data_IF_921066778178
#
_entry.id   IF_921066778178
#
_cell.length_a   1.000
_cell.length_b   1.000
_cell.length_c   1.000
_cell.angle_alpha   90.00
_cell.angle_beta   90.00
_cell.angle_gamma   90.00
#
_symmetry.space_group_name_H-M   'P 1'
#
loop_
_entity.id
_entity.type
_entity.pdbx_description
1 polymer ?
#
# COMPACT_ATOMS: atom_id res chain seq x y z
N UNK A 1 -5.17 -8.30 -27.86
CA UNK A 1 -4.41 -9.25 -27.51
C UNK A 1 -3.01 -8.21 -26.74
N UNK A 2 -2.89 -7.28 -27.75
CA UNK A 2 -0.81 -6.81 -27.34
C UNK A 2 -1.76 -5.71 -26.94
N UNK A 3 -3.07 -4.98 -26.65
CA UNK A 3 -3.33 -4.09 -25.57
C UNK A 3 -3.31 -4.48 -24.31
N UNK A 4 -4.06 -5.46 -23.95
CA UNK A 4 -4.51 -6.61 -22.88
C UNK A 4 -3.14 -6.74 -22.12
N UNK A 5 -1.51 -6.93 -23.16
CA UNK A 5 -0.88 -7.76 -22.16
C UNK A 5 0.02 -6.42 -22.38
N UNK A 6 0.05 -5.02 -23.02
CA UNK A 6 0.24 -3.79 -22.32
C UNK A 6 -0.26 -3.68 -21.25
N UNK A 7 -1.46 -3.35 -21.30
CA UNK A 7 -2.03 -2.99 -19.48
C UNK A 7 -1.82 -3.82 -18.28
N UNK A 8 -1.97 -5.12 -18.74
CA UNK A 8 -1.70 -6.40 -17.45
C UNK A 8 0.05 -5.75 -17.29
N UNK A 9 0.84 -5.81 -17.84
CA UNK A 9 2.38 -5.45 -17.52
C UNK A 9 2.70 -4.00 -16.89
N UNK A 10 1.56 -3.06 -17.01
CA UNK A 10 1.98 -1.81 -16.52
C UNK A 10 0.84 -2.06 -15.46
N UNK A 11 -0.03 -3.07 -15.03
CA UNK A 11 -0.30 -2.71 -13.77
C UNK A 11 0.89 -3.90 -12.76
N UNK A 12 1.68 -5.00 -13.42
CA UNK A 12 2.54 -5.52 -12.64
C UNK A 12 3.70 -4.82 -12.73
N UNK A 13 3.87 -3.50 -13.25
CA UNK A 13 4.65 -3.10 -12.80
C UNK A 13 4.62 -1.63 -12.00
N UNK A 14 3.66 -1.42 -11.84
CA UNK A 14 2.77 -0.28 -11.09
C UNK A 14 3.52 -0.41 -9.69
N UNK A 15 3.67 -1.38 -8.94
CA UNK A 15 4.14 -2.11 -7.74
C UNK A 15 5.20 -2.76 -8.08
N UNK A 16 6.48 -2.85 -7.16
CA UNK A 16 7.47 -3.75 -7.47
C UNK A 16 6.79 -5.43 -6.41
N UNK A 17 5.42 -4.79 -5.46
CA UNK A 17 4.92 -6.01 -4.94
C UNK A 17 3.98 -6.71 -5.89
N UNK A 18 3.78 -6.20 -7.12
CA UNK A 18 2.66 -6.66 -8.08
C UNK A 18 3.50 -8.32 -8.77
N UNK A 19 5.23 -7.78 -8.86
CA UNK A 19 5.59 -8.95 -9.44
C UNK A 19 6.11 -9.77 -8.37
N UNK A 20 5.94 -9.92 -7.00
CA UNK A 20 5.76 -10.66 -5.87
C UNK A 20 4.51 -11.66 -5.77
N UNK A 21 3.35 -10.77 -5.74
CA UNK A 21 1.69 -11.40 -5.82
C UNK A 21 1.33 -11.77 -6.93
N UNK A 22 2.23 -11.30 -8.04
CA UNK A 22 1.94 -12.34 -9.54
C UNK A 22 2.52 -13.65 -9.46
N UNK A 23 3.11 -13.99 -8.40
CA UNK A 23 3.87 -15.56 -8.47
C UNK A 23 2.53 -15.97 -8.24
N UNK A 24 1.98 -17.51 -9.02
CA UNK A 24 1.27 -18.53 -8.77
C UNK A 24 1.14 -18.80 -7.54
N UNK A 25 0.39 -18.55 -6.82
CA UNK A 25 -0.13 -18.98 -5.21
C UNK A 25 0.17 -18.68 -4.03
N UNK A 26 0.94 -17.37 -4.82
CA UNK A 26 1.70 -16.26 -3.51
C UNK A 26 0.25 -15.47 -3.13
N UNK A 27 -0.44 -14.93 -3.63
CA UNK A 27 -1.94 -14.63 -2.75
C UNK A 27 -2.52 -15.27 -2.39
N UNK A 28 -2.82 -16.52 -2.42
CA UNK A 28 -3.34 -17.86 -1.54
C UNK A 28 -2.54 -17.69 -0.42
N UNK A 29 -1.44 -17.68 -0.42
CA UNK A 29 -0.31 -17.92 1.32
C UNK A 29 -0.90 -16.96 1.63
N UNK A 30 -0.53 -15.49 1.38
CA UNK A 30 -1.12 -14.44 1.99
C UNK A 30 -2.25 -14.10 3.03
N UNK A 31 -3.39 -14.60 2.13
CA UNK A 31 -4.43 -14.48 2.90
C UNK A 31 -4.84 -15.14 3.74
N UNK A 32 -4.06 -16.96 3.85
CA UNK A 32 -3.63 -17.42 4.74
C UNK A 32 -3.01 -17.44 5.71
N UNK A 33 -2.07 -16.33 5.56
CA UNK A 33 -1.08 -15.90 7.03
C UNK A 33 -2.35 -15.00 8.02
N UNK A 34 -1.48 -15.59 9.15
CA UNK A 34 -2.54 -15.36 10.35
C UNK A 34 -1.98 -14.11 10.92
N UNK A 35 -1.12 -13.60 10.70
CA UNK A 35 -0.26 -12.05 11.18
C UNK A 35 -0.86 -10.77 10.86
N UNK A 36 -0.76 -9.94 11.02
CA UNK A 36 -1.21 -8.71 10.35
C UNK A 36 -0.15 -8.06 9.09
N UNK A 37 -1.19 -8.28 7.74
CA UNK A 37 -0.50 -7.71 6.59
C UNK A 37 -0.80 -6.12 6.39
N UNK A 38 0.40 -4.85 6.43
CA UNK A 38 0.28 -4.06 6.40
C UNK A 38 1.06 -3.26 5.02
N UNK A 39 0.31 -2.48 4.28
CA UNK A 39 1.07 -2.04 3.22
C UNK A 39 1.37 -0.28 3.59
N UNK A 40 2.68 -0.21 3.08
CA UNK A 40 2.94 1.57 3.36
C UNK A 40 2.73 2.33 1.65
N UNK A 41 1.83 3.64 1.53
CA UNK A 41 1.25 3.76 0.44
C UNK A 41 2.60 4.64 -0.48
N UNK A 42 2.86 4.43 -1.19
CA UNK A 42 3.75 5.27 -1.78
C UNK A 42 3.86 6.39 -2.80
N UNK A 43 1.89 6.82 -2.32
CA UNK A 43 1.64 8.05 -3.06
C UNK A 43 1.33 9.16 -1.67
N UNK A 44 1.84 9.92 -2.19
CA UNK A 44 2.10 11.09 -1.00
C UNK A 44 1.07 12.44 -1.41
N UNK A 45 0.33 13.01 -1.37
CA UNK A 45 -0.53 14.14 -2.29
C UNK A 45 -0.44 13.97 -3.39
N UNK A 46 -0.86 12.62 -3.73
CA UNK A 46 -1.63 12.36 -5.22
C UNK A 46 0.13 12.31 -6.41
N UNK A 47 0.70 12.00 -5.35
CA UNK A 47 2.22 12.27 -6.23
C UNK A 47 3.17 10.70 -5.58
N UNK A 48 4.10 9.84 -6.55
CA UNK A 48 5.00 9.32 -5.98
C UNK A 48 6.06 10.04 -5.68
N UNK A 49 6.92 9.55 -4.42
CA UNK A 49 7.97 10.21 -3.96
C UNK A 49 9.16 9.53 -5.07
N UNK A 50 9.25 8.26 -4.85
CA UNK A 50 10.42 7.54 -5.53
C UNK A 50 9.40 6.34 -6.77
N UNK A 51 10.14 6.50 -8.03
CA UNK A 51 9.78 5.64 -9.25
C UNK A 51 8.04 5.64 -9.67
N UNK A 52 7.81 4.79 -10.09
CA UNK A 52 6.34 5.24 -11.74
C UNK A 52 5.31 4.97 -11.16
N UNK A 53 4.98 5.47 -9.93
CA UNK A 53 3.59 4.59 -9.63
C UNK A 53 2.41 5.50 -9.87
N UNK A 54 2.58 7.02 -9.36
CA UNK A 54 1.52 8.01 -10.21
C UNK A 54 1.10 8.23 -11.19
N UNK A 55 2.33 7.94 -12.05
CA UNK A 55 2.68 7.97 -13.40
C UNK A 55 1.74 7.31 -14.26
N UNK A 56 1.90 6.08 -13.93
CA UNK A 56 1.56 4.65 -14.30
C UNK A 56 0.34 4.21 -14.16
N UNK A 57 -0.67 4.66 -12.36
CA UNK A 57 -1.91 5.01 -12.21
C UNK A 57 -2.32 6.08 -13.26
N UNK A 58 -1.74 7.17 -13.78
CA UNK A 58 -2.35 8.38 -14.74
C UNK A 58 -2.57 7.69 -15.93
N UNK A 59 -1.47 6.81 -16.26
CA UNK A 59 -1.45 6.07 -17.38
C UNK A 59 -2.61 5.04 -17.97
N UNK A 60 -3.33 4.71 -16.72
CA UNK A 60 -3.87 3.68 -16.41
C UNK A 60 -5.56 4.09 -16.37
N UNK A 61 -5.60 5.24 -16.17
CA UNK A 61 -6.88 6.38 -16.34
C UNK A 61 -6.86 5.74 -14.73
N UNK A 62 -6.58 5.39 -13.58
CA UNK A 62 -6.73 5.35 -11.99
C UNK A 62 -6.18 6.48 -11.29
N UNK A 63 -7.28 7.48 -10.68
CA UNK A 63 -6.51 8.58 -9.80
C UNK A 63 -5.59 8.04 -8.89
N UNK A 64 -4.15 8.67 -8.80
CA UNK A 64 -3.39 8.54 -8.09
C UNK A 64 -3.73 9.04 -6.60
N UNK A 65 -4.12 7.82 -5.89
CA UNK A 65 -4.63 8.32 -4.57
C UNK A 65 -4.42 7.19 -3.54
N UNK A 66 -3.68 7.45 -2.42
CA UNK A 66 -3.84 6.32 -1.39
C UNK A 66 -5.03 5.10 -1.23
N UNK A 67 -6.21 5.99 -1.69
CA UNK A 67 -7.48 5.70 -1.50
C UNK A 67 -7.43 3.95 -2.88
N UNK A 68 -6.73 4.70 -3.78
CA UNK A 68 -6.73 3.73 -4.93
C UNK A 68 -5.79 2.50 -4.57
N UNK A 69 -4.70 2.88 -4.04
CA UNK A 69 -3.58 1.77 -3.84
C UNK A 69 -4.16 0.75 -2.79
N UNK A 70 -4.89 1.12 -1.36
CA UNK A 70 -5.70 0.49 -0.74
C UNK A 70 -6.60 -0.17 -1.33
N UNK A 71 -7.62 0.12 -2.20
CA UNK A 71 -8.26 -0.52 -3.69
C UNK A 71 -7.76 -1.62 -4.30
N UNK A 72 -6.71 -1.74 -4.61
CA UNK A 72 -5.43 -2.85 -5.54
C UNK A 72 -5.60 -3.79 -4.22
N UNK A 73 -5.33 -3.33 -3.33
CA UNK A 73 -5.10 -4.58 -2.17
C UNK A 73 -5.69 -5.14 -1.12
N UNK A 74 -6.85 -4.33 -1.24
CA UNK A 74 -8.25 -4.89 -0.73
C UNK A 74 -8.08 -6.16 -0.63
N UNK A 75 -8.53 -7.13 0.56
CA UNK A 75 -8.68 -8.59 0.60
C UNK A 75 -7.21 -8.93 0.59
N UNK A 76 -6.17 -8.25 0.88
CA UNK A 76 -4.75 -9.23 0.42
C UNK A 76 -4.28 -7.88 2.46
N UNK A 77 -4.66 -6.99 2.21
CA UNK A 77 -4.02 -6.43 3.52
C UNK A 77 -4.80 -5.92 4.67
N UNK A 78 -4.63 -5.49 5.70
CA UNK A 78 -5.59 -5.39 7.35
C UNK A 78 -5.41 -3.76 7.06
N UNK A 79 -4.78 -3.74 7.17
CA UNK A 79 -3.75 -1.92 7.21
C UNK A 79 -3.18 -1.56 6.25
N UNK A 80 -3.24 0.12 6.24
CA UNK A 80 -2.48 0.46 5.26
C UNK A 80 -2.15 1.89 6.03
N UNK A 81 -0.49 2.53 5.67
CA UNK A 81 0.14 3.21 6.44
C UNK A 81 0.18 4.50 5.35
N UNK A 82 -0.34 5.35 5.57
CA UNK A 82 -0.30 7.10 4.67
C UNK A 82 0.54 8.00 5.58
N UNK A 83 0.86 8.88 4.37
CA UNK A 83 1.36 10.20 5.25
C UNK A 83 0.81 11.33 5.48
N UNK A 84 0.91 11.81 6.51
CA UNK A 84 0.42 12.99 7.20
C UNK A 84 -0.27 14.17 6.14
N UNK A 85 0.67 14.26 5.12
CA UNK A 85 -0.17 15.14 3.66
C UNK A 85 -1.45 13.92 2.95
N UNK A 86 -1.91 13.14 3.65
CA UNK A 86 -3.24 12.34 3.12
C UNK A 86 -4.28 11.62 4.09
N UNK A 87 -4.05 12.81 5.65
CA UNK A 87 -4.74 12.27 6.67
C UNK A 87 -5.83 12.22 6.55
N UNK A 88 -6.21 13.05 5.63
CA UNK A 88 -7.88 13.43 5.36
C UNK A 88 -8.55 12.45 4.39
N UNK A 89 -7.80 11.67 4.10
CA UNK A 89 -8.39 10.31 3.24
C UNK A 89 -8.74 9.15 4.10
N UNK A 90 -7.95 8.97 5.56
CA UNK A 90 -8.31 8.32 6.34
C UNK A 90 -9.77 7.57 6.45
N UNK A 91 -10.80 8.84 6.65
CA UNK A 91 -12.07 8.08 6.94
C UNK A 91 -12.43 7.26 6.14
N UNK A 92 -12.44 7.66 4.61
CA UNK A 92 -12.63 7.30 3.30
C UNK A 92 -11.93 5.88 3.70
N UNK A 93 -10.76 5.50 3.97
CA UNK A 93 -9.83 4.31 3.66
C UNK A 93 -10.50 3.47 4.60
N UNK A 94 -10.74 3.64 6.15
CA UNK A 94 -11.67 3.27 6.83
C UNK A 94 -12.86 2.45 6.62
N UNK A 95 -13.90 3.53 5.79
CA UNK A 95 -14.95 2.93 5.62
C UNK A 95 -15.03 1.54 4.56
N UNK A 96 -13.68 1.89 4.54
CA UNK A 96 -13.84 0.12 3.32
C UNK A 96 -13.15 -0.97 3.92
N UNK A 97 -12.84 -0.86 5.33
CA UNK A 97 -13.20 -1.70 6.29
C UNK A 97 -11.05 -2.36 6.41
N UNK A 98 -10.33 -0.95 6.14
CA UNK A 98 -8.96 -1.01 6.18
C UNK A 98 -8.59 -0.61 7.17
N UNK A 99 -7.99 -0.73 8.11
CA UNK A 99 -7.27 0.33 9.27
C UNK A 99 -6.18 1.48 8.80
N UNK A 100 -6.35 2.66 9.29
CA UNK A 100 -5.13 3.61 8.65
C UNK A 100 -4.58 3.48 9.65
N UNK A 101 -3.24 3.75 9.35
CA UNK A 101 -2.01 4.37 10.51
C UNK A 101 -1.60 5.99 9.71
N UNK A 102 -1.57 7.00 10.31
CA UNK A 102 -1.06 7.90 9.82
C UNK A 102 0.22 8.39 10.55
N UNK A 103 1.38 8.64 9.80
CA UNK A 103 2.80 9.05 10.23
C UNK A 103 3.96 9.82 8.69
N UNK A 104 5.07 9.67 8.96
CA UNK A 104 5.59 10.17 8.08
C UNK A 104 6.37 9.15 7.53
N UNK A 105 5.63 8.69 6.28
CA UNK A 105 6.14 8.02 4.86
C UNK A 105 7.39 8.48 4.16
N UNK A 106 7.72 9.64 4.52
CA UNK A 106 8.78 10.11 3.33
C UNK A 106 10.09 9.49 4.31
N UNK A 107 10.99 8.84 2.84
CA UNK A 107 12.51 8.40 3.74
C UNK A 107 13.74 8.55 2.86
N UNK A 108 14.02 9.91 3.46
CA UNK A 108 15.50 10.65 2.55
C UNK A 108 16.36 9.49 3.35
N UNK A 109 16.36 9.10 4.85
CA UNK A 109 17.67 9.10 4.91
C UNK A 109 17.64 6.87 5.90
N UNK A 110 18.36 6.38 6.19
CA UNK A 110 18.55 5.14 7.02
C UNK A 110 17.79 5.56 7.99
N UNK A 111 18.13 7.10 9.01
CA UNK A 111 17.08 7.29 10.57
C UNK A 111 15.81 7.25 10.05
N UNK A 112 15.38 7.74 9.03
CA UNK A 112 13.94 8.38 8.84
C UNK A 112 12.80 6.71 8.72
N UNK A 113 13.63 5.56 8.04
CA UNK A 113 13.56 4.20 7.04
C UNK A 113 13.34 3.31 8.78
N UNK A 114 14.67 3.50 9.70
CA UNK A 114 14.25 3.04 10.80
C UNK A 114 13.67 3.56 11.64
N UNK A 115 13.18 5.11 11.73
CA UNK A 115 11.98 5.33 12.36
C UNK A 115 10.40 4.88 12.05
N UNK A 116 10.01 4.76 10.91
CA UNK A 116 9.34 4.72 9.82
C UNK A 116 8.89 3.29 10.11
N UNK A 117 9.74 2.31 10.05
CA UNK A 117 9.62 0.27 10.93
C UNK A 117 9.12 0.57 12.02
N UNK A 118 9.76 1.39 13.09
CA UNK A 118 9.16 1.46 14.51
C UNK A 118 8.27 1.65 14.53
N UNK A 119 7.55 2.56 14.14
CA UNK A 119 6.16 2.90 13.89
C UNK A 119 5.78 2.20 13.52
N UNK A 120 5.75 1.38 12.59
CA UNK A 120 4.65 0.71 12.18
C UNK A 120 4.91 -0.58 12.89
N UNK A 121 5.83 -1.18 13.83
CA UNK A 121 5.77 -2.26 14.56
C UNK A 121 5.19 -1.96 15.91
N UNK A 122 5.29 -0.27 16.15
CA UNK A 122 4.20 0.20 17.18
C UNK A 122 2.93 -0.04 17.40
N UNK A 123 2.72 0.04 15.93
CA UNK A 123 1.23 0.28 15.76
C UNK A 123 0.42 -0.95 15.48
N UNK A 124 1.44 -1.92 15.22
CA UNK A 124 0.83 -3.55 15.16
C UNK A 124 1.07 -4.17 16.70
N UNK A 125 1.36 -3.63 17.21
CA UNK A 125 1.54 -4.18 18.80
C UNK A 125 0.12 -3.28 19.43
N UNK A 126 -0.04 -2.10 19.40
CA UNK A 126 -0.69 -1.21 19.97
C UNK A 126 -2.24 -1.86 19.67
N UNK A 127 -2.32 -2.43 18.03
CA UNK A 127 -3.90 -2.51 17.21
C UNK A 127 -3.87 -4.00 17.85
N UNK A 128 -3.29 -4.84 17.26
CA UNK A 128 -3.41 -6.36 17.23
C UNK A 128 -2.57 -7.18 18.39
N UNK A 129 -2.46 -6.70 19.23
CA UNK A 129 -2.13 -7.72 20.86
C UNK A 129 -3.34 -8.13 21.38
N UNK A 130 -4.22 -7.53 21.27
CA UNK A 130 -5.64 -8.25 21.87
C UNK A 130 -6.50 -8.97 21.19
N UNK A 131 -6.17 -9.22 19.41
CA UNK A 131 -6.84 -9.30 18.84
C UNK A 131 -6.14 -11.29 18.38
N UNK A 132 -4.66 -11.42 18.33
CA UNK A 132 -3.82 -12.62 18.36
C UNK A 132 -3.68 -13.20 19.73
#
# INVERSE_FOLDING_TARGET
HRDLHKEYRRQRQMCIRDRIIGVPGMTEELVKMKGPKIAISPIINSKAIKGPAAKMMQELGIPSTSIEVTNHYKGLIDAIVIDHADAALSEKIEDMGIKVFVTNTVMHSLKEKITLANECLNFIEGYWENRW
#
